data_IF_876020199395
#
_entry.id   IF_876020199395
#
_cell.length_a   1.000
_cell.length_b   1.000
_cell.length_c   1.000
_cell.angle_alpha   90.00
_cell.angle_beta   90.00
_cell.angle_gamma   90.00
#
_symmetry.space_group_name_H-M   'P 1'
#
loop_
_entity.id
_entity.type
_entity.pdbx_description
1 polymer ?
#
# COMPACT_ATOMS: atom_id res chain seq x y z
N UNK A 1 0.60 -2.44 14.09
CA UNK A 1 0.30 -1.55 14.32
C UNK A 1 1.20 -0.61 12.89
N UNK A 2 0.95 0.26 11.82
CA UNK A 2 2.09 0.14 10.56
C UNK A 2 3.11 1.12 11.36
N UNK A 3 4.08 0.39 11.93
CA UNK A 3 5.25 1.45 12.63
C UNK A 3 5.19 3.43 12.02
N UNK A 4 5.28 2.71 10.63
CA UNK A 4 5.16 4.39 9.76
C UNK A 4 4.31 5.30 10.16
N UNK A 5 2.86 4.42 10.59
CA UNK A 5 1.69 5.58 11.27
C UNK A 5 2.37 5.95 12.52
N UNK A 6 2.88 5.19 13.39
CA UNK A 6 3.18 5.31 14.98
C UNK A 6 4.58 6.97 15.06
N UNK A 7 5.58 6.64 13.81
CA UNK A 7 6.37 7.93 14.18
C UNK A 7 5.95 9.08 13.54
N UNK A 8 4.73 9.70 12.89
CA UNK A 8 4.23 10.85 12.24
C UNK A 8 3.57 11.55 13.24
N UNK A 9 4.75 12.93 13.22
CA UNK A 9 4.22 13.45 14.46
C UNK A 9 2.95 14.60 14.19
N UNK A 10 2.39 14.16 13.16
CA UNK A 10 1.81 15.47 12.52
C UNK A 10 0.30 14.41 12.34
N UNK A 11 0.27 13.05 12.53
CA UNK A 11 -1.08 12.36 12.05
C UNK A 11 -0.57 11.82 10.57
N UNK A 12 -0.25 13.15 9.84
CA UNK A 12 -0.01 12.14 8.21
C UNK A 12 -0.60 11.34 7.93
N UNK A 13 0.36 10.64 8.58
CA UNK A 13 0.13 8.67 7.54
C UNK A 13 -0.81 8.21 8.78
N UNK A 14 -1.25 7.45 8.51
CA UNK A 14 -2.78 6.61 9.10
C UNK A 14 -3.12 5.50 8.47
N UNK A 15 -3.67 4.67 9.07
CA UNK A 15 -4.67 3.28 8.69
C UNK A 15 -6.07 3.66 8.61
N UNK A 16 -6.59 3.37 7.33
CA UNK A 16 -7.70 3.20 7.15
C UNK A 16 -8.67 2.26 7.56
N UNK A 17 -10.06 2.01 7.95
CA UNK A 17 -10.79 0.65 8.43
C UNK A 17 -10.81 -0.53 7.77
N UNK A 18 -10.23 0.14 6.42
CA UNK A 18 -9.84 -1.43 5.49
C UNK A 18 -8.42 -2.02 5.53
N UNK A 19 -7.73 -1.23 6.25
CA UNK A 19 -6.80 -1.76 6.44
C UNK A 19 -5.56 -1.03 5.65
N UNK A 20 -6.13 -0.19 4.46
CA UNK A 20 -4.91 0.60 3.77
C UNK A 20 -4.11 1.76 4.62
N UNK A 21 -2.79 1.54 4.68
CA UNK A 21 -1.96 2.61 5.05
C UNK A 21 -2.05 3.94 4.36
N UNK A 22 -2.29 5.37 3.98
CA UNK A 22 -2.42 6.30 3.39
C UNK A 22 -1.55 7.45 4.05
N UNK A 23 -1.09 8.32 3.43
CA UNK A 23 -0.64 9.42 3.68
C UNK A 23 -1.33 11.16 3.38
N UNK A 24 -1.77 11.32 4.21
CA UNK A 24 -2.28 12.85 4.07
C UNK A 24 -1.18 13.88 3.69
N UNK A 25 -1.25 14.57 2.23
CA UNK A 25 -0.53 15.24 1.86
C UNK A 25 -0.47 16.50 2.30
N UNK A 26 -1.41 17.06 2.63
CA UNK A 26 -2.11 18.42 3.55
C UNK A 26 -1.40 18.40 4.63
N UNK A 27 -1.36 17.25 5.31
CA UNK A 27 -0.54 17.39 6.63
C UNK A 27 0.86 16.78 6.87
N UNK A 28 1.51 16.49 5.67
CA UNK A 28 2.63 15.92 5.66
C UNK A 28 3.73 17.30 5.25
N UNK A 29 4.38 16.96 6.58
CA UNK A 29 5.54 18.33 6.32
C UNK A 29 6.92 17.67 6.05
N UNK A 30 6.87 16.42 5.42
CA UNK A 30 8.64 16.07 4.91
C UNK A 30 9.21 15.53 5.48
N UNK A 31 9.48 15.23 7.15
CA UNK A 31 10.10 15.02 7.47
C UNK A 31 11.18 13.22 8.23
N UNK A 32 10.55 12.66 6.91
CA UNK A 32 10.83 11.39 6.51
C UNK A 32 10.91 10.26 7.67
N UNK A 33 10.66 10.32 8.97
CA UNK A 33 10.39 9.33 9.90
C UNK A 33 9.56 7.92 9.58
N UNK A 34 8.78 8.69 8.97
CA UNK A 34 7.89 7.33 8.26
C UNK A 34 8.34 6.04 7.40
N UNK A 35 9.60 7.28 6.28
CA UNK A 35 10.36 6.60 5.24
C UNK A 35 11.81 5.43 6.29
N UNK A 36 12.07 6.17 7.37
CA UNK A 36 13.19 5.60 8.43
C UNK A 36 12.52 4.18 8.59
N UNK A 37 11.31 4.25 9.50
CA UNK A 37 10.58 3.37 10.29
C UNK A 37 9.89 2.46 9.40
N UNK A 38 9.85 2.52 8.23
CA UNK A 38 9.06 1.29 7.79
C UNK A 38 10.28 0.16 7.13
N UNK A 39 10.19 -0.85 7.45
CA UNK A 39 11.20 -2.14 7.34
C UNK A 39 11.09 -2.57 6.20
N UNK A 40 10.22 -2.20 4.82
CA UNK A 40 9.61 -2.63 3.83
C UNK A 40 11.02 -1.59 2.76
N UNK A 41 10.93 -0.36 2.81
CA UNK A 41 11.39 1.07 2.85
C UNK A 41 10.24 1.16 1.47
N UNK A 42 9.56 0.96 1.75
CA UNK A 42 8.26 1.06 0.25
C UNK A 42 7.54 2.53 0.29
N UNK A 43 8.11 3.56 0.89
CA UNK A 43 8.16 5.00 0.77
C UNK A 43 9.16 5.93 0.47
N UNK A 44 8.73 6.99 -0.49
CA UNK A 44 9.16 7.43 -1.55
C UNK A 44 9.15 9.01 -0.90
N UNK A 45 9.98 9.89 -1.34
CA UNK A 45 9.91 11.25 -1.16
C UNK A 45 9.79 12.16 -2.58
N UNK A 46 9.08 12.72 -2.73
CA UNK A 46 9.24 13.73 -3.29
C UNK A 46 9.82 15.04 -3.54
N UNK A 47 11.24 14.75 -3.61
CA UNK A 47 11.75 16.19 -3.60
C UNK A 47 12.12 17.46 -4.81
N UNK A 48 11.05 16.70 -6.06
CA UNK A 48 11.38 17.45 -7.30
C UNK A 48 9.56 17.84 -7.55
N UNK A 49 9.82 18.86 -8.07
CA UNK A 49 8.45 19.29 -8.91
C UNK A 49 7.90 18.72 -9.77
N UNK A 50 6.46 17.99 -9.99
CA UNK A 50 6.23 17.38 -11.13
C UNK A 50 5.29 17.74 -11.83
N UNK A 51 5.31 17.93 -12.81
CA UNK A 51 4.27 17.98 -14.53
C UNK A 51 3.19 16.86 -14.53
N UNK A 52 2.58 17.29 -15.49
CA UNK A 52 1.64 16.37 -15.87
C UNK A 52 1.22 15.19 -14.78
N UNK A 53 0.51 15.74 -13.66
CA UNK A 53 -0.03 14.37 -12.90
C UNK A 53 -1.50 14.31 -13.03
N UNK A 54 -1.88 13.24 -12.63
CA UNK A 54 -3.31 12.90 -12.68
C UNK A 54 -4.12 13.57 -11.59
N UNK A 55 -5.06 14.42 -11.98
CA UNK A 55 -5.91 14.95 -11.02
C UNK A 55 -6.32 14.51 -9.87
N UNK A 56 -6.83 13.12 -10.14
CA UNK A 56 -7.16 12.08 -9.10
C UNK A 56 -6.56 11.37 -7.87
N UNK A 57 -4.98 11.28 -8.08
CA UNK A 57 -3.99 11.45 -7.37
C UNK A 57 -2.57 12.48 -7.57
N UNK A 58 -3.10 13.27 -7.12
CA UNK A 58 -1.66 14.18 -7.23
C UNK A 58 -0.50 14.20 -6.08
N UNK A 59 1.10 14.21 -6.38
CA UNK A 59 1.58 14.08 -5.88
C UNK A 59 1.98 15.37 -5.32
N UNK A 60 2.16 15.89 -4.28
CA UNK A 60 3.06 17.08 -3.06
C UNK A 60 4.73 16.64 -3.37
N UNK A 61 5.45 17.87 -3.88
CA UNK A 61 6.48 18.08 -3.61
C UNK A 61 6.32 18.70 -2.27
N UNK A 62 7.94 17.63 -1.44
CA UNK A 62 8.02 17.94 0.09
C UNK A 62 7.10 17.02 0.81
N UNK A 63 5.95 16.00 0.16
CA UNK A 63 5.60 14.89 0.74
C UNK A 63 5.94 13.21 0.48
N UNK A 64 6.11 12.67 1.47
CA UNK A 64 6.30 11.12 1.79
C UNK A 64 5.05 10.65 0.67
N UNK A 65 5.33 9.54 0.17
CA UNK A 65 4.35 8.70 -0.70
C UNK A 65 4.17 7.33 -0.47
N UNK A 66 3.44 6.69 -1.05
CA UNK A 66 3.75 4.93 -0.42
C UNK A 66 2.82 4.91 -1.57
N UNK A 67 2.88 2.73 -2.28
CA UNK A 67 1.51 2.23 -2.80
C UNK A 67 0.37 2.75 -1.45
N UNK A 68 -0.69 2.83 -2.81
CA UNK A 68 -1.88 3.31 -1.88
C UNK A 68 -2.94 2.18 -1.77
N UNK A 69 -2.73 1.38 -2.59
CA UNK A 69 -3.10 -0.27 -2.89
C UNK A 69 -4.82 0.98 -4.31
N UNK A 70 -3.63 1.99 -4.58
CA UNK A 70 -4.96 2.58 -6.11
C UNK A 70 -6.23 2.69 -5.04
N UNK A 71 -6.49 3.41 -3.90
CA UNK A 71 -7.30 3.46 -3.36
C UNK A 71 -8.67 4.79 -4.05
N UNK A 72 -8.24 5.55 -4.73
CA UNK A 72 -8.78 6.01 -5.66
C UNK A 72 -9.65 5.25 -6.69
N UNK A 73 -9.51 3.87 -7.16
CA UNK A 73 -10.11 3.04 -7.72
C UNK A 73 -10.73 1.86 -7.29
N UNK A 74 -10.01 1.42 -5.90
CA UNK A 74 -11.07 0.59 -5.09
C UNK A 74 -12.03 1.25 -4.56
N UNK A 75 -11.80 2.41 -4.17
CA UNK A 75 -13.15 3.36 -3.91
C UNK A 75 -14.17 3.62 -4.71
N UNK A 76 -13.72 3.13 -6.41
CA UNK A 76 -15.08 3.30 -7.49
C UNK A 76 -15.54 1.77 -7.55
N UNK A 77 -15.21 0.64 -7.15
CA UNK A 77 -15.06 -0.55 -7.17
C UNK A 77 -14.84 -1.15 -8.53
N UNK A 78 -13.00 -0.68 -8.80
CA UNK A 78 -12.45 -1.30 -9.10
C UNK A 78 -11.11 -2.22 -9.12
N UNK A 79 -10.12 -2.68 -9.35
CA UNK A 79 -9.25 -3.54 -9.35
C UNK A 79 -7.96 -2.21 -9.40
N UNK A 80 -6.64 -2.94 -8.91
CA UNK A 80 -5.75 -1.78 -8.81
C UNK A 80 -5.07 -1.46 -9.63
N UNK A 81 -4.34 -0.44 -10.44
CA UNK A 81 -4.15 -0.59 -11.91
C UNK A 81 -2.95 -1.40 -12.15
N UNK A 82 -2.07 -2.25 -10.89
CA UNK A 82 -0.86 -2.92 -11.33
C UNK A 82 -1.59 -4.52 -11.10
N UNK A 83 -2.72 -4.83 -10.77
CA UNK A 83 -3.43 -5.83 -11.40
C UNK A 83 -4.42 -6.46 -12.16
N UNK A 84 -4.58 -5.38 -12.77
CA UNK A 84 -5.47 -5.23 -14.65
C UNK A 84 -4.20 -4.94 -15.51
N UNK A 85 -3.23 -4.36 -15.11
CA UNK A 85 -1.97 -4.94 -15.95
C UNK A 85 -1.24 -6.00 -15.98
N UNK A 86 -1.04 -6.60 -15.03
CA UNK A 86 -0.67 -8.11 -15.03
C UNK A 86 -1.56 -8.72 -16.08
N UNK A 87 -2.63 -8.57 -15.27
CA UNK A 87 -3.70 -9.75 -16.09
C UNK A 87 -4.19 -9.27 -18.29
N UNK A 88 -4.28 -8.30 -17.79
CA UNK A 88 -3.67 -7.47 -19.48
C UNK A 88 -2.27 -8.29 -20.45
N UNK A 89 -1.09 -8.53 -19.25
CA UNK A 89 -0.56 -8.80 -20.16
C UNK A 89 -0.46 -10.64 -19.43
N UNK A 90 -1.38 -11.10 -19.63
CA UNK A 90 -1.83 -12.54 -19.58
C UNK A 90 -0.71 -13.70 -18.50
N UNK A 91 -0.56 -12.45 -17.17
CA UNK A 91 -0.04 -13.31 -16.29
C UNK A 91 -1.09 -13.38 -15.08
N UNK A 92 -0.52 -13.46 -13.86
CA UNK A 92 -1.76 -13.50 -12.75
C UNK A 92 -0.84 -13.74 -11.46
N UNK A 93 0.35 -12.79 -11.67
CA UNK A 93 1.36 -12.65 -10.51
C UNK A 93 0.57 -11.95 -9.29
N UNK A 94 -0.16 -10.88 -8.95
CA UNK A 94 -0.68 -10.42 -8.49
C UNK A 94 -2.27 -10.66 -8.16
N UNK A 95 -2.85 -10.98 -6.99
CA UNK A 95 -4.33 -10.75 -6.67
C UNK A 95 -4.81 -10.37 -5.35
N UNK A 96 -5.76 -9.46 -5.99
CA UNK A 96 -6.34 -7.96 -5.15
C UNK A 96 -7.17 -8.36 -4.44
N UNK A 97 -7.73 -8.54 -3.21
CA UNK A 97 -9.11 -8.90 -2.91
C UNK A 97 -8.77 -8.22 -1.23
N UNK A 98 -10.41 -8.90 -0.52
CA UNK A 98 -10.23 -8.59 0.85
C UNK A 98 -10.02 -9.87 1.58
N UNK A 99 -9.10 -9.60 2.68
CA UNK A 99 -8.73 -10.81 2.82
C UNK A 99 -8.95 -11.52 4.16
N UNK A 100 -10.43 -10.70 4.62
CA UNK A 100 -11.37 -10.56 5.97
C UNK A 100 -12.61 -11.41 5.11
N UNK A 101 -12.98 -11.66 3.90
CA UNK A 101 -13.97 -12.25 3.28
C UNK A 101 -13.60 -13.66 3.14
N UNK A 102 -14.05 -14.53 3.68
CA UNK A 102 -13.43 -15.71 3.86
C UNK A 102 -13.97 -16.61 2.13
N UNK A 103 -14.95 -15.80 1.49
CA UNK A 103 -15.38 -16.60 -0.03
C UNK A 103 -14.36 -15.93 -0.85
N UNK A 104 -13.74 -14.75 -0.73
CA UNK A 104 -12.95 -13.51 -1.54
C UNK A 104 -11.62 -14.48 -2.15
N UNK A 105 -11.68 -14.82 -3.70
CA UNK A 105 -10.58 -15.24 -4.10
C UNK A 105 -9.05 -15.47 -3.25
N UNK A 106 -9.00 -14.07 -2.72
CA UNK A 106 -7.36 -14.27 -2.40
C UNK A 106 -7.36 -14.92 -0.89
N UNK A 107 -8.70 -14.60 -0.03
CA UNK A 107 -8.95 -15.42 1.51
C UNK A 107 -8.43 -17.19 1.38
N UNK A 108 -9.37 -17.63 -0.17
CA UNK A 108 -9.25 -19.32 -0.36
C UNK A 108 -7.65 -19.38 -0.90
N UNK A 109 -7.02 -19.03 -1.73
CA UNK A 109 -6.10 -18.60 -2.29
C UNK A 109 -4.93 -18.94 -1.37
N UNK A 110 -4.90 -17.66 -0.27
CA UNK A 110 -3.99 -18.22 1.06
C UNK A 110 -4.33 -19.37 1.98
N UNK A 111 -5.12 -19.56 2.52
CA UNK A 111 -5.65 -20.71 2.60
C UNK A 111 -4.81 -22.26 2.22
N UNK A 112 -4.83 -22.23 1.00
CA UNK A 112 -5.24 -23.75 -0.03
C UNK A 112 -3.32 -23.35 -0.06
N UNK A 113 -2.44 -22.64 -0.60
CA UNK A 113 -1.24 -22.32 -0.47
C UNK A 113 -0.19 -22.18 0.79
N UNK A 114 0.97 -22.47 0.52
CA UNK A 114 1.44 -21.88 1.42
C UNK A 114 2.12 -20.22 0.94
N UNK A 115 2.20 -19.95 2.08
CA UNK A 115 2.33 -17.92 1.45
C UNK A 115 3.25 -17.69 2.73
N UNK A 116 4.05 -16.65 2.50
CA UNK A 116 4.99 -15.54 3.11
C UNK A 116 4.39 -14.55 3.30
N UNK A 117 4.78 -13.34 4.78
CA UNK A 117 4.74 -12.01 4.49
C UNK A 117 6.27 -12.15 5.03
N UNK A 118 6.73 -11.25 4.22
CA UNK A 118 8.12 -10.12 4.50
C UNK A 118 7.83 -9.52 5.82
N UNK A 119 8.83 -10.28 6.47
CA UNK A 119 9.79 -9.82 7.40
C UNK A 119 8.67 -10.20 8.65
N UNK A 120 7.98 -11.50 8.74
CA UNK A 120 7.29 -12.12 9.67
C UNK A 120 7.53 -11.96 10.96
N UNK A 121 8.91 -11.89 11.42
CA UNK A 121 9.50 -11.62 12.58
C UNK A 121 9.36 -10.39 13.32
N UNK A 122 8.68 -9.31 12.78
CA UNK A 122 8.43 -8.29 13.43
C UNK A 122 7.26 -8.47 13.39
N UNK A 123 6.68 -9.28 13.39
CA UNK A 123 4.59 -8.87 13.65
C UNK A 123 4.03 -7.64 13.33
N UNK A 124 4.01 -7.82 12.09
CA UNK A 124 3.17 -6.63 11.98
C UNK A 124 2.04 -6.82 10.83
N UNK A 125 2.42 -8.15 10.94
CA UNK A 125 0.72 -8.63 9.44
C UNK A 125 0.54 -7.83 8.52
N UNK A 126 1.45 -7.35 7.52
CA UNK A 126 0.97 -6.96 6.51
C UNK A 126 0.20 -7.75 5.47
N UNK A 127 -1.03 -7.00 4.81
CA UNK A 127 -1.48 -7.62 3.72
C UNK A 127 -0.90 -7.99 2.70
N UNK A 128 -0.18 -7.90 2.86
CA UNK A 128 0.66 -8.15 1.17
C UNK A 128 1.00 -9.81 1.86
N UNK A 129 0.76 -11.30 0.80
CA UNK A 129 1.62 -12.09 0.93
C UNK A 129 1.95 -12.51 -0.48
N UNK A 130 3.18 -13.07 -0.18
CA UNK A 130 4.34 -13.66 -1.19
C UNK A 130 4.11 -15.05 -1.09
N UNK A 131 3.78 -16.17 -2.60
CA UNK A 131 4.59 -17.48 -2.72
C UNK A 131 5.43 -17.26 -3.50
N UNK A 132 6.19 -18.83 -3.27
CA UNK A 132 7.39 -19.09 -3.47
C UNK A 132 8.78 -18.41 -3.10
N UNK A 133 8.75 -17.66 -2.14
CA UNK A 133 9.94 -17.13 -1.20
C UNK A 133 10.28 -18.33 -0.19
#
# INVERSE_FOLDING_TARGET
EPPCVDVCPTGASFKRADGIVLIDRHSCIGCRYCMMACPYKARSFVHEPLANQRPQVPRGQGCVESCTLCVHRIDRGRQPACVEACAAAGRGAILFGDLNDANSEIARRVRELATRQLRADLGLDPGVRYQGL
#
